data_IF_653801728262
#
_entry.id   IF_653801728262
#
_cell.length_a   1.000
_cell.length_b   1.000
_cell.length_c   1.000
_cell.angle_alpha   90.00
_cell.angle_beta   90.00
_cell.angle_gamma   90.00
#
_symmetry.space_group_name_H-M   'P 1'
#
loop_
_entity.id
_entity.type
_entity.pdbx_description
1 polymer ?
#
# COMPACT_ATOMS: atom_id res chain seq x y z
N UNK A 1 4.18 -18.89 9.02
CA UNK A 1 3.04 -18.29 9.40
C UNK A 1 2.07 -18.68 7.49
N UNK A 2 1.09 -18.83 7.59
CA UNK A 2 1.20 -18.71 6.01
C UNK A 2 0.26 -16.90 5.54
N UNK A 3 0.34 -16.85 4.10
CA UNK A 3 -0.43 -15.40 3.86
C UNK A 3 -1.18 -15.58 2.68
N UNK A 4 -2.35 -15.02 2.45
CA UNK A 4 -3.36 -15.51 1.92
C UNK A 4 -3.86 -14.79 0.43
N UNK A 5 -3.41 -14.55 -0.51
CA UNK A 5 -4.42 -13.95 -1.73
C UNK A 5 -5.21 -14.47 -2.20
N UNK A 6 -6.52 -13.84 -1.85
CA UNK A 6 -7.95 -13.89 -2.32
C UNK A 6 -8.42 -13.70 -4.05
N UNK A 7 -8.82 -14.70 -4.78
CA UNK A 7 -8.39 -14.42 -6.39
C UNK A 7 -10.49 -15.07 -6.61
N UNK A 8 -10.78 -14.39 -7.29
CA UNK A 8 -12.40 -14.75 -7.95
C UNK A 8 -12.08 -16.13 -9.17
N UNK A 9 -12.72 -16.87 -9.59
CA UNK A 9 -12.16 -17.96 -10.23
C UNK A 9 -11.70 -17.46 -11.99
N UNK A 10 -12.21 -16.12 -12.17
CA UNK A 10 -11.66 -16.14 -13.45
C UNK A 10 -9.81 -15.70 -13.56
N UNK A 11 -9.34 -15.74 -12.27
CA UNK A 11 -8.12 -15.45 -12.41
C UNK A 11 -7.35 -16.57 -11.98
N UNK A 12 -7.63 -17.48 -12.57
CA UNK A 12 -7.20 -19.07 -12.22
C UNK A 12 -5.57 -18.75 -13.33
N UNK A 13 -5.59 -17.86 -14.33
CA UNK A 13 -4.19 -16.99 -14.72
C UNK A 13 -3.23 -16.85 -13.96
N UNK A 14 -3.19 -16.27 -12.47
CA UNK A 14 -2.03 -16.35 -11.66
C UNK A 14 -1.83 -17.73 -11.18
N UNK A 15 -2.80 -19.01 -11.47
CA UNK A 15 -1.47 -19.80 -11.56
C UNK A 15 -1.15 -20.77 -12.86
N UNK A 16 -2.06 -20.34 -13.80
CA UNK A 16 -1.58 -20.58 -15.16
C UNK A 16 -0.27 -20.29 -15.67
N UNK A 17 -0.28 -19.00 -15.55
CA UNK A 17 0.83 -18.41 -15.67
C UNK A 17 2.36 -18.11 -14.44
N UNK A 18 1.93 -18.04 -13.34
CA UNK A 18 2.77 -17.98 -12.15
C UNK A 18 2.65 -16.56 -12.10
N UNK A 19 2.28 -15.72 -12.20
CA UNK A 19 2.36 -14.49 -12.17
C UNK A 19 1.25 -14.06 -11.54
N UNK A 20 1.58 -12.62 -10.73
CA UNK A 20 0.54 -11.89 -10.19
C UNK A 20 0.52 -10.31 -10.04
N UNK A 21 -0.20 -9.85 -10.12
CA UNK A 21 -0.35 -8.25 -10.39
C UNK A 21 -0.05 -7.59 -9.14
N UNK A 22 0.87 -6.24 -9.17
CA UNK A 22 1.56 -5.41 -8.06
C UNK A 22 0.16 -4.40 -8.38
N UNK A 23 -0.47 -4.03 -7.74
CA UNK A 23 -1.61 -3.54 -8.12
C UNK A 23 -1.12 -1.89 -7.84
N UNK A 24 -1.11 -0.78 -8.67
CA UNK A 24 -0.51 0.59 -8.27
C UNK A 24 -1.82 1.22 -7.29
N UNK A 25 -1.34 2.46 -6.72
CA UNK A 25 -2.17 3.17 -5.70
C UNK A 25 -3.14 3.57 -6.22
N UNK A 26 -3.62 4.44 -7.64
CA UNK A 26 -4.43 4.59 -8.24
C UNK A 26 -5.61 3.40 -8.08
N UNK A 27 -5.05 2.34 -8.24
CA UNK A 27 -6.17 1.20 -8.36
C UNK A 27 -6.60 0.25 -7.71
N UNK A 28 -6.30 0.72 -6.38
CA UNK A 28 -6.36 -0.08 -4.74
C UNK A 28 -7.99 0.26 -4.91
N UNK A 29 -8.36 -0.39 -4.29
CA UNK A 29 -10.24 -0.76 -4.13
C UNK A 29 -10.81 0.82 -3.19
N UNK A 30 -9.64 1.18 -2.02
CA UNK A 30 -9.76 1.67 -0.99
C UNK A 30 -9.78 3.41 -1.77
N UNK A 31 -10.62 4.19 -1.85
CA UNK A 31 -10.54 5.84 -2.30
C UNK A 31 -9.82 6.48 -1.55
N UNK A 32 -9.21 6.01 -0.32
CA UNK A 32 -8.57 6.68 0.65
C UNK A 32 -7.10 6.39 0.69
N UNK A 33 -6.93 5.34 0.30
CA UNK A 33 -5.95 4.69 0.49
C UNK A 33 -4.56 5.32 -0.77
N UNK A 34 -3.10 5.70 0.37
CA UNK A 34 -2.33 6.16 -0.22
C UNK A 34 -2.51 7.75 -0.07
N UNK A 35 -3.75 7.96 0.16
CA UNK A 35 -4.29 9.41 0.03
C UNK A 35 -3.94 10.43 0.96
N UNK A 36 -3.22 11.28 1.40
CA UNK A 36 -2.59 11.75 2.69
C UNK A 36 -4.00 12.70 2.86
N UNK A 37 -4.17 12.85 4.20
CA UNK A 37 -5.48 13.84 4.53
C UNK A 37 -4.67 15.16 4.81
N UNK A 38 -5.36 16.33 5.02
CA UNK A 38 -5.13 17.63 4.94
C UNK A 38 -5.47 17.82 6.15
N UNK A 39 -3.82 18.48 6.48
CA UNK A 39 -3.87 19.08 7.83
C UNK A 39 -5.03 20.51 8.53
N UNK A 40 -6.06 20.07 9.42
CA UNK A 40 -7.00 20.96 9.76
C UNK A 40 -6.34 21.31 11.41
N UNK A 41 -5.61 22.76 11.33
CA UNK A 41 -5.12 22.73 12.32
C UNK A 41 -5.83 24.77 12.42
N UNK A 42 -5.40 25.04 13.83
CA UNK A 42 -5.99 26.12 14.27
C UNK A 42 -4.92 27.19 13.47
N UNK A 43 -5.28 28.62 13.38
CA UNK A 43 -3.72 30.15 12.83
C UNK A 43 -3.26 29.24 13.83
N UNK A 44 -2.82 29.36 14.97
CA UNK A 44 -1.69 29.43 16.44
C UNK A 44 -1.39 28.45 16.22
N UNK A 45 -1.78 27.34 16.15
CA UNK A 45 -0.78 25.99 15.55
C UNK A 45 0.25 26.80 15.02
N UNK A 46 -0.60 26.99 13.44
CA UNK A 46 0.38 27.21 12.25
C UNK A 46 1.84 28.09 12.57
N UNK A 47 1.03 28.97 13.27
CA UNK A 47 2.07 30.36 13.85
C UNK A 47 3.60 29.57 14.80
N UNK A 48 2.66 28.74 15.33
CA UNK A 48 4.31 27.94 16.47
C UNK A 48 4.57 27.19 15.43
N UNK A 49 4.75 26.09 14.76
CA UNK A 49 5.46 25.87 13.69
C UNK A 49 6.20 26.60 13.11
N UNK A 50 5.93 27.57 12.37
CA UNK A 50 6.73 28.86 11.29
C UNK A 50 7.29 29.70 12.53
N UNK A 51 7.57 29.80 13.70
CA UNK A 51 8.30 30.07 14.20
C UNK A 51 9.35 29.13 15.00
N UNK A 52 8.78 28.04 15.12
CA UNK A 52 10.12 27.19 15.07
C UNK A 52 10.67 26.83 13.99
N UNK A 53 10.42 26.41 12.85
CA UNK A 53 11.07 26.43 11.76
C UNK A 53 11.89 27.82 11.54
N UNK A 54 11.62 28.87 11.55
CA UNK A 54 12.40 30.10 11.16
C UNK A 54 13.68 30.02 12.61
N UNK A 55 13.64 29.86 13.84
CA UNK A 55 14.62 29.66 14.70
C UNK A 55 15.20 28.26 14.65
N UNK A 56 14.99 27.24 13.85
CA UNK A 56 15.99 26.13 13.43
C UNK A 56 16.62 26.45 12.38
N UNK A 57 15.85 27.39 11.39
CA UNK A 57 16.79 27.93 10.00
C UNK A 57 17.81 29.05 10.73
N UNK A 58 17.58 29.79 11.44
CA UNK A 58 18.39 30.89 12.16
C UNK A 58 19.78 30.23 12.84
N UNK A 59 19.68 29.02 13.21
CA UNK A 59 20.51 28.25 14.01
C UNK A 59 21.59 27.39 13.10
N UNK A 60 21.18 27.53 12.27
CA UNK A 60 21.60 26.61 10.81
C UNK A 60 22.47 27.37 10.45
N UNK A 61 21.82 28.92 10.23
CA UNK A 61 22.71 29.97 9.49
C UNK A 61 24.39 30.64 10.24
N UNK A 62 24.33 30.12 11.56
CA UNK A 62 26.03 30.44 12.55
C UNK A 62 26.19 32.01 12.47
N UNK A 63 24.79 32.64 12.96
CA UNK A 63 24.69 33.73 13.24
C UNK A 63 26.02 34.90 13.70
N UNK A 64 27.24 35.19 13.71
CA UNK A 64 28.29 35.81 14.41
C UNK A 64 27.44 37.07 15.08
N UNK A 65 26.50 37.83 15.10
CA UNK A 65 26.12 39.24 15.78
C UNK A 65 24.75 38.49 16.17
N UNK A 66 24.25 38.73 17.53
CA UNK A 66 22.53 38.79 17.90
C UNK A 66 22.03 39.70 17.19
N UNK A 67 22.36 40.77 16.98
CA UNK A 67 21.64 41.61 15.81
C UNK A 67 21.15 41.45 14.68
N UNK A 68 21.95 40.73 14.09
CA UNK A 68 22.11 40.18 12.98
C UNK A 68 20.72 38.87 12.68
N UNK A 69 21.05 38.14 13.57
CA UNK A 69 19.81 36.88 13.87
C UNK A 69 18.24 37.66 14.16
N UNK A 70 18.61 38.83 15.30
CA UNK A 70 16.93 39.19 15.41
C UNK A 70 16.33 39.87 13.77
N UNK A 71 17.76 40.49 13.37
CA UNK A 71 16.96 41.18 11.89
C UNK A 71 16.29 39.83 11.28
N UNK A 72 16.88 38.97 10.77
CA UNK A 72 16.22 37.79 10.21
C UNK A 72 15.14 37.28 10.64
N UNK A 73 15.56 37.06 11.78
CA UNK A 73 13.90 36.66 12.49
C UNK A 73 12.60 37.37 12.35
N UNK A 74 12.87 39.02 12.80
CA UNK A 74 11.63 39.80 12.29
C UNK A 74 11.25 40.01 10.74
N UNK A 75 12.23 39.28 9.93
CA UNK A 75 12.15 39.43 8.35
C UNK A 75 10.87 38.47 8.09
N UNK A 76 11.60 37.35 8.64
CA UNK A 76 11.19 35.84 8.41
C UNK A 76 9.81 35.95 8.47
N UNK A 77 9.28 36.99 10.06
CA UNK A 77 8.03 36.47 10.45
C UNK A 77 7.18 36.94 9.71
N UNK A 78 7.56 38.33 8.82
CA UNK A 78 6.49 39.01 7.81
C UNK A 78 5.72 37.54 6.87
N UNK A 79 6.78 36.73 6.25
CA UNK A 79 6.22 35.63 5.77
C UNK A 79 4.87 34.56 6.15
N UNK A 80 4.56 34.70 7.49
CA UNK A 80 3.74 34.18 8.18
C UNK A 80 2.44 33.59 7.46
N UNK A 81 1.93 34.84 6.41
CA UNK A 81 0.47 35.06 5.75
C UNK A 81 0.66 33.95 4.53
N UNK A 82 1.97 33.97 3.69
CA UNK A 82 2.06 33.30 2.55
C UNK A 82 2.18 31.92 3.22
N UNK A 83 3.18 31.58 4.26
CA UNK A 83 2.98 30.20 4.47
C UNK A 83 1.88 29.67 5.47
N UNK A 84 0.94 30.22 5.87
CA UNK A 84 -0.47 29.86 6.47
C UNK A 84 -1.28 29.69 5.53
N UNK A 85 -1.34 30.25 4.06
CA UNK A 85 -1.78 30.55 3.04
C UNK A 85 -1.74 28.99 2.06
N UNK A 86 -0.08 28.90 1.92
CA UNK A 86 0.55 27.74 1.56
C UNK A 86 -0.24 26.37 2.09
N UNK A 87 -0.55 26.14 3.35
CA UNK A 87 -1.04 25.08 4.16
C UNK A 87 -2.31 25.02 4.99
N UNK A 88 -3.56 26.05 4.09
CA UNK A 88 -4.57 26.41 4.38
C UNK A 88 -5.88 26.15 3.11
N UNK A 89 -4.99 26.07 1.99
CA UNK A 89 -5.80 26.50 0.59
C UNK A 89 -6.07 24.65 0.11
N UNK A 90 -7.22 24.55 0.75
CA UNK A 90 -7.46 23.33 0.91
C UNK A 90 -7.76 22.46 -0.95
N UNK A 91 -8.13 23.55 -1.62
CA UNK A 91 -7.91 23.00 -2.92
C UNK A 91 -7.19 22.48 -3.28
N UNK A 92 -5.87 23.57 -3.47
CA UNK A 92 -4.42 23.26 -3.40
C UNK A 92 -4.08 21.85 -3.28
N UNK A 93 -4.28 21.73 -1.97
CA UNK A 93 -3.53 21.05 -1.21
C UNK A 93 -4.15 19.23 -1.57
N UNK A 94 -5.42 19.53 -1.61
CA UNK A 94 -6.47 18.37 -2.58
C UNK A 94 -5.89 17.51 -4.47
N UNK A 95 -5.46 19.06 -4.64
CA UNK A 95 -4.88 18.37 -6.02
C UNK A 95 -3.19 17.98 -5.52
N UNK A 96 -2.65 18.46 -4.78
CA UNK A 96 -1.34 17.75 -4.42
C UNK A 96 -1.06 16.91 -3.66
N UNK A 97 -2.48 16.53 -2.96
CA UNK A 97 -2.41 15.11 -2.10
C UNK A 97 -2.66 13.89 -3.70
N UNK A 98 -3.34 14.09 -5.29
CA UNK A 98 -3.88 13.31 -5.62
C UNK A 98 -2.69 12.99 -6.50
N UNK A 99 -1.44 14.18 -6.96
CA UNK A 99 -0.64 14.30 -7.26
C UNK A 99 0.73 13.11 -6.65
N UNK A 100 0.41 13.02 -5.40
CA UNK A 100 1.29 11.68 -5.11
C UNK A 100 0.82 10.12 -5.41
N UNK A 101 -0.58 10.16 -5.05
CA UNK A 101 -0.95 8.98 -5.80
C UNK A 101 -0.91 8.37 -7.38
N UNK A 102 -0.56 9.38 -8.21
CA UNK A 102 -0.36 9.73 -9.66
C UNK A 102 0.95 8.99 -9.83
N UNK A 103 1.93 9.81 -8.93
CA UNK A 103 3.63 9.69 -8.81
C UNK A 103 3.71 8.45 -8.35
N UNK A 104 3.66 7.78 -7.13
CA UNK A 104 3.28 6.44 -6.87
C UNK A 104 3.27 5.46 -7.74
N UNK A 105 2.03 5.37 -8.35
CA UNK A 105 1.56 4.65 -9.39
C UNK A 105 2.53 4.40 -10.49
N UNK A 106 2.95 5.35 -10.83
CA UNK A 106 4.36 4.94 -12.19
C UNK A 106 4.97 4.25 -11.49
N UNK A 107 6.11 4.74 -9.90
CA UNK A 107 6.81 4.21 -9.69
C UNK A 107 7.13 2.99 -8.88
N UNK A 108 5.97 2.45 -8.09
CA UNK A 108 5.49 1.05 -7.63
C UNK A 108 4.18 0.22 -7.69
N UNK A 109 3.97 -0.65 -7.11
CA UNK A 109 3.12 -1.45 -6.91
C UNK A 109 2.67 -2.16 -5.73
N UNK A 110 1.48 -2.60 -5.33
CA UNK A 110 1.32 -3.08 -4.06
C UNK A 110 0.41 -4.88 -4.10
N UNK A 111 1.03 -5.67 -3.61
CA UNK A 111 0.63 -7.32 -3.40
C UNK A 111 0.22 -7.07 -1.91
N UNK A 112 -1.26 -6.90 -2.03
CA UNK A 112 -2.17 -7.05 -0.68
C UNK A 112 -2.22 -8.59 -0.63
N UNK A 113 -2.21 -8.91 0.29
CA UNK A 113 -2.25 -10.08 1.08
C UNK A 113 -2.86 -10.78 2.81
N UNK A 114 -3.71 -11.41 2.78
CA UNK A 114 -4.66 -11.54 4.55
C UNK A 114 -3.83 -12.24 5.36
N UNK A 115 -3.22 -11.99 6.74
CA UNK A 115 -2.72 -13.06 7.33
C UNK A 115 -4.45 -14.11 7.63
N UNK A 116 -5.52 -13.76 7.45
CA UNK A 116 -6.52 -14.97 7.42
C UNK A 116 -6.92 -15.41 6.44
N UNK A 117 -7.41 -16.85 6.35
CA UNK A 117 -8.45 -17.35 5.46
C UNK A 117 -9.73 -17.78 5.88
N UNK A 118 -9.92 -16.89 6.61
CA UNK A 118 -11.10 -17.52 7.76
C UNK A 118 -12.42 -16.10 7.59
N UNK A 119 -12.27 -15.31 6.82
CA UNK A 119 -13.03 -13.76 6.75
C UNK A 119 -13.70 -13.97 5.99
N UNK A 120 -15.09 -13.81 6.48
CA UNK A 120 -16.66 -14.25 5.24
C UNK A 120 -16.50 -13.45 4.30
N UNK A 121 -15.90 -11.92 4.93
CA UNK A 121 -15.79 -11.13 4.19
C UNK A 121 -15.01 -10.47 2.91
N UNK A 122 -13.59 -11.38 3.50
CA UNK A 122 -12.93 -11.43 2.37
C UNK A 122 -13.17 -12.46 0.88
N UNK A 123 -14.01 -13.86 1.35
CA UNK A 123 -14.52 -14.61 0.34
C UNK A 123 -15.55 -14.32 -0.04
N UNK A 124 -16.19 -12.93 0.42
CA UNK A 124 -17.68 -12.05 -0.43
C UNK A 124 -16.82 -11.51 -1.16
N UNK A 125 -16.01 -10.58 -0.63
CA UNK A 125 -15.33 -9.49 -2.04
C UNK A 125 -14.26 -9.93 -2.65
N UNK A 126 -13.54 -10.48 -2.44
CA UNK A 126 -12.45 -10.66 -3.20
C UNK A 126 -12.15 -12.43 -3.55
N UNK A 127 -13.05 -13.32 -3.54
CA UNK A 127 -13.59 -14.44 -3.94
C UNK A 127 -14.63 -14.63 -4.58
N UNK A 128 -14.91 -13.46 -5.56
CA UNK A 128 -16.53 -13.38 -6.18
C UNK A 128 -17.36 -14.48 -5.27
N UNK A 129 -18.09 -14.17 -4.37
CA UNK A 129 -19.22 -14.48 -3.41
C UNK A 129 -18.51 -16.02 -2.76
N UNK A 130 -17.67 -16.17 -2.84
CA UNK A 130 -17.07 -18.00 -2.48
C UNK A 130 -16.83 -18.88 -3.54
N UNK A 131 -16.98 -17.89 -4.76
CA UNK A 131 -16.74 -19.16 -5.77
C UNK A 131 -15.47 -19.15 -6.48
N UNK A 132 -14.86 -18.27 -5.81
CA UNK A 132 -13.35 -18.13 -6.41
C UNK A 132 -12.71 -19.03 -5.29
N UNK A 133 -11.03 -18.57 -5.47
CA UNK A 133 -10.00 -19.64 -4.41
C UNK A 133 -9.05 -18.72 -4.05
N UNK A 134 -7.97 -19.00 -3.03
CA UNK A 134 -7.26 -18.23 -2.28
C UNK A 134 -5.86 -19.21 -2.46
N UNK A 135 -5.07 -18.63 -2.50
CA UNK A 135 -3.27 -18.68 -2.91
C UNK A 135 -2.62 -18.74 -1.65
N UNK A 136 -2.40 -19.82 -0.61
CA UNK A 136 -1.59 -19.69 0.79
C UNK A 136 0.07 -19.56 0.42
N UNK A 137 0.43 -18.38 0.67
CA UNK A 137 1.84 -18.19 0.72
C UNK A 137 2.91 -18.64 1.88
N UNK A 138 4.61 -19.07 1.93
CA UNK A 138 4.93 -18.98 3.31
C UNK A 138 5.15 -18.06 3.33
N UNK A 139 4.86 -17.67 4.51
CA UNK A 139 5.27 -16.02 4.95
C UNK A 139 7.24 -16.19 5.31
N UNK A 140 7.61 -16.61 5.53
CA UNK A 140 8.87 -17.06 6.15
C UNK A 140 9.64 -17.53 4.88
N UNK A 141 9.46 -17.21 3.47
CA UNK A 141 9.80 -17.70 2.25
C UNK A 141 10.66 -16.24 1.86
N UNK A 142 12.36 -16.25 1.52
CA UNK A 142 13.29 -15.38 1.12
C UNK A 142 12.48 -14.33 0.00
N UNK A 143 11.12 -14.84 -0.45
CA UNK A 143 10.70 -14.09 -1.25
C UNK A 143 10.25 -12.73 -0.62
N UNK A 144 9.54 -13.22 0.61
CA UNK A 144 8.76 -11.90 1.50
C UNK A 144 9.51 -11.31 2.53
N UNK A 145 11.17 -11.97 2.13
CA UNK A 145 12.57 -10.57 2.96
C UNK A 145 12.28 -9.39 3.09
N UNK A 146 11.83 -8.67 2.03
CA UNK A 146 11.74 -7.63 2.17
C UNK A 146 10.54 -6.92 1.35
N UNK A 147 10.49 -5.53 1.64
CA UNK A 147 9.24 -4.83 0.91
C UNK A 147 7.66 -5.30 1.94
N UNK A 148 7.63 -6.10 2.68
CA UNK A 148 6.42 -6.72 3.40
C UNK A 148 6.08 -6.17 4.53
N UNK A 149 5.07 -5.36 4.65
CA UNK A 149 4.63 -4.83 5.74
C UNK A 149 3.31 -4.81 6.24
N UNK A 150 3.48 -5.24 7.90
CA UNK A 150 1.68 -5.13 7.98
C UNK A 150 1.32 -3.71 8.35
N UNK A 151 -0.36 -3.73 7.76
CA UNK A 151 -1.09 -2.61 7.76
C UNK A 151 -1.21 -2.40 8.72
N UNK A 152 -1.56 -0.63 9.14
CA UNK A 152 -2.26 -0.54 10.16
C UNK A 152 -3.43 0.51 9.91
N UNK A 153 -4.31 0.04 11.03
CA UNK A 153 -6.09 0.19 10.62
C UNK A 153 -6.12 1.76 11.67
N UNK A 154 -6.92 2.46 10.87
CA UNK A 154 -6.82 3.94 12.01
C UNK A 154 -8.07 4.65 11.11
N UNK A 155 -9.14 5.22 12.18
CA UNK A 155 -10.35 5.62 11.75
C UNK A 155 -9.75 7.26 11.17
N UNK A 156 -8.50 7.89 11.50
CA UNK A 156 -7.76 9.24 10.84
C UNK A 156 -6.93 9.07 9.60
N UNK A 157 -7.11 8.88 8.21
CA UNK A 157 -6.26 8.81 7.67
C UNK A 157 -4.38 9.91 7.97
N UNK A 158 -3.36 9.26 7.69
CA UNK A 158 -2.12 9.87 7.76
C UNK A 158 -1.91 11.04 6.90
N UNK A 159 -1.25 12.02 7.39
CA UNK A 159 -1.40 13.14 6.62
C UNK A 159 0.45 13.78 6.62
N UNK A 160 0.99 14.30 5.21
CA UNK A 160 2.32 14.84 5.76
C UNK A 160 1.99 16.08 6.17
N UNK A 161 3.18 15.96 7.30
CA UNK A 161 3.38 17.07 7.78
C UNK A 161 4.85 18.02 7.10
N UNK A 162 4.43 18.64 6.34
CA UNK A 162 5.89 19.32 6.13
C UNK A 162 6.47 20.45 6.34
N UNK A 163 6.10 20.66 7.69
CA UNK A 163 6.80 21.38 8.74
C UNK A 163 8.10 20.12 9.73
N UNK A 164 7.93 18.62 9.66
CA UNK A 164 8.49 17.83 10.18
C UNK A 164 9.57 17.56 9.36
N UNK A 165 11.11 17.15 10.08
CA UNK A 165 11.94 16.95 9.27
C UNK A 165 12.16 15.61 9.19
N UNK A 166 11.17 14.71 9.25
CA UNK A 166 11.23 13.47 9.02
C UNK A 166 9.70 12.88 8.49
N UNK A 167 9.39 12.49 7.26
CA UNK A 167 8.20 11.21 7.75
C UNK A 167 8.23 10.54 7.37
N UNK A 168 7.54 9.61 7.79
CA UNK A 168 6.86 7.77 8.04
C UNK A 168 6.50 7.63 6.72
N UNK A 169 6.60 6.25 6.40
CA UNK A 169 5.89 5.73 5.38
C UNK A 169 4.15 5.19 5.87
N UNK A 170 4.01 5.87 6.26
CA UNK A 170 2.59 4.95 7.09
C UNK A 170 1.12 5.46 6.11
N UNK A 171 1.49 6.41 4.96
CA UNK A 171 0.32 6.70 4.04
C UNK A 171 0.15 5.35 3.30
N UNK A 172 1.40 4.62 2.96
CA UNK A 172 1.48 3.80 2.36
C UNK A 172 1.05 2.23 2.89
N UNK A 173 0.54 2.33 4.38
CA UNK A 173 0.32 1.04 5.30
C UNK A 173 -0.45 1.24 6.45
N UNK A 174 -1.25 2.46 5.89
CA UNK A 174 -2.49 2.73 6.83
C UNK A 174 -3.99 2.78 5.86
N UNK A 175 -4.98 1.96 6.49
CA UNK A 175 -6.27 1.65 6.20
C UNK A 175 -7.36 2.02 7.13
N UNK A 176 -8.63 2.45 6.75
CA UNK A 176 -9.63 2.30 7.77
C UNK A 176 -9.63 1.31 8.16
N UNK A 177 -10.06 1.25 9.83
CA UNK A 177 -10.43 0.50 10.36
C UNK A 177 -11.75 -0.71 9.84
N UNK A 178 -12.56 0.16 9.19
CA UNK A 178 -13.53 -0.81 8.43
C UNK A 178 -13.04 -1.84 7.40
N UNK A 179 -11.73 -1.78 7.42
CA UNK A 179 -11.47 -2.81 6.38
C UNK A 179 -10.70 -3.82 7.39
N UNK A 180 -10.48 -3.46 8.54
CA UNK A 180 -9.48 -4.46 9.72
C UNK A 180 -9.53 -5.95 9.64
N UNK A 181 -10.99 -6.23 8.99
CA UNK A 181 -10.95 -7.63 8.82
C UNK A 181 -9.85 -8.26 7.37
N UNK A 182 -9.41 -7.66 6.87
CA UNK A 182 -8.52 -7.87 6.00
C UNK A 182 -7.05 -8.48 5.94
N UNK A 183 -6.72 -8.23 7.63
CA UNK A 183 -5.94 -8.53 8.40
C UNK A 183 -4.14 -8.34 7.42
N UNK A 184 -4.22 -7.11 6.78
CA UNK A 184 -3.29 -7.20 4.89
C UNK A 184 -1.67 -7.65 5.99
N UNK A 185 -1.49 -7.89 4.83
CA UNK A 185 0.04 -7.47 4.85
C UNK A 185 0.61 -7.60 3.65
N UNK A 186 1.48 -6.32 3.07
CA UNK A 186 0.98 -5.32 1.90
C UNK A 186 2.52 -5.41 1.43
N UNK A 187 3.08 -6.04 0.23
CA UNK A 187 4.11 -6.39 -0.35
C UNK A 187 4.08 -5.20 -1.88
N UNK A 188 5.57 -4.58 -1.15
CA UNK A 188 5.72 -3.39 -2.56
C UNK A 188 6.38 -4.12 -3.46
N UNK A 189 6.29 -3.63 -4.54
CA UNK A 189 7.73 -3.63 -5.39
C UNK A 189 7.42 -2.05 -6.40
N UNK A 190 9.12 -2.10 -6.95
CA UNK A 190 9.32 -0.45 -7.89
C UNK A 190 9.17 -1.46 -9.49
N UNK A 191 8.22 -0.66 -9.88
CA UNK A 191 8.54 -0.72 -11.50
C UNK A 191 9.59 0.10 -12.04
N UNK A 192 10.14 1.06 -11.57
CA UNK A 192 11.44 1.85 -12.14
C UNK A 192 12.73 0.73 -11.47
N UNK A 193 13.79 1.58 -12.36
CA UNK A 193 14.81 0.96 -11.97
C UNK A 193 15.41 1.97 -10.77
N UNK A 194 15.66 1.53 -9.82
CA UNK A 194 16.66 2.52 -8.54
C UNK A 194 17.75 3.30 -8.90
N UNK A 195 17.78 4.11 -8.68
CA UNK A 195 19.30 5.05 -8.65
C UNK A 195 20.06 4.59 -6.98
N UNK A 196 20.90 3.80 -7.14
CA UNK A 196 22.08 3.94 -6.10
C UNK A 196 22.64 5.13 -5.81
N UNK A 197 22.83 5.35 -4.22
CA UNK A 197 23.08 6.69 -3.90
C UNK A 197 24.05 6.58 -3.28
N UNK A 198 25.41 7.60 -3.27
CA UNK A 198 26.87 7.19 -2.26
C UNK A 198 26.43 7.10 -1.13
N UNK A 199 25.84 7.04 -0.12
CA UNK A 199 25.51 6.50 1.09
C UNK A 199 25.28 4.71 0.94
N UNK A 200 24.91 4.25 0.19
CA UNK A 200 24.27 3.15 -0.08
C UNK A 200 23.24 3.04 0.08
N UNK A 201 22.18 3.55 -0.42
CA UNK A 201 20.29 3.82 0.09
C UNK A 201 20.19 3.51 -2.12
N UNK A 202 18.85 3.35 -2.30
CA UNK A 202 18.73 3.33 -2.86
C UNK A 202 17.32 4.47 -3.40
N UNK A 203 17.12 5.21 -4.28
CA UNK A 203 16.18 6.34 -4.87
C UNK A 203 15.04 5.90 -6.16
N UNK A 204 13.88 5.32 -5.80
CA UNK A 204 13.29 5.32 -7.15
C UNK A 204 13.22 6.96 -7.86
N UNK A 205 13.07 6.50 -9.17
CA UNK A 205 13.19 8.25 -9.83
C UNK A 205 11.53 8.34 -10.22
N UNK A 206 11.09 9.28 -9.72
CA UNK A 206 9.76 9.87 -9.63
C UNK A 206 10.13 10.30 -10.80
N UNK A 207 8.87 10.64 -12.12
CA UNK A 207 9.18 11.66 -13.00
C UNK A 207 8.82 13.17 -12.79
N UNK A 208 9.24 13.76 -13.70
CA UNK A 208 9.13 15.41 -13.40
C UNK A 208 7.76 16.03 -12.98
N UNK A 209 6.95 15.18 -13.51
CA UNK A 209 5.03 15.79 -13.47
C UNK A 209 4.23 14.33 -13.17
N UNK A 210 3.82 14.53 -12.90
CA UNK A 210 2.79 13.64 -12.17
C UNK A 210 1.97 13.05 -13.73
N UNK A 211 1.69 11.80 -14.10
CA UNK A 211 1.19 11.26 -15.16
C UNK A 211 -0.38 12.08 -15.09
N UNK A 212 -1.14 12.22 -16.29
CA UNK A 212 -2.60 12.52 -16.62
C UNK A 212 -3.40 11.25 -16.08
N UNK A 213 -4.95 11.66 -15.76
CA UNK A 213 -5.50 10.56 -15.62
C UNK A 213 -5.70 10.07 -16.57
N UNK A 214 -5.67 10.09 -17.89
CA UNK A 214 -5.57 9.66 -19.43
C UNK A 214 -4.49 8.33 -19.74
N UNK A 215 -3.80 9.01 -18.78
CA UNK A 215 -2.20 8.25 -19.28
C UNK A 215 -2.30 6.70 -18.96
N UNK A 216 -2.17 5.83 -20.14
CA UNK A 216 -1.85 4.58 -20.13
C UNK A 216 -1.27 3.96 -18.84
N UNK A 217 -0.14 4.60 -18.47
CA UNK A 217 0.79 3.75 -17.90
C UNK A 217 -0.09 3.84 -16.40
N UNK A 218 -0.89 4.64 -15.98
CA UNK A 218 -1.77 4.36 -14.61
C UNK A 218 -2.57 3.37 -14.83
N UNK A 219 -3.17 2.86 -15.97
CA UNK A 219 -4.10 1.91 -16.20
C UNK A 219 -3.49 0.42 -16.59
N UNK A 220 -1.95 0.44 -17.10
CA UNK A 220 -1.62 -0.37 -17.13
C UNK A 220 -1.41 -1.99 -16.02
N UNK A 221 -1.62 -2.95 -16.41
CA UNK A 221 -1.95 -4.26 -15.34
C UNK A 221 0.00 -4.67 -15.67
N UNK A 222 0.22 -4.69 -14.13
CA UNK A 222 1.38 -5.03 -13.92
C UNK A 222 1.54 -6.28 -13.05
N UNK A 223 2.08 -7.23 -14.01
CA UNK A 223 2.61 -8.61 -13.89
C UNK A 223 3.90 -8.97 -13.00
N UNK A 224 4.34 -9.90 -12.07
CA UNK A 224 5.36 -10.18 -11.94
C UNK A 224 5.52 -11.74 -11.28
N UNK A 225 6.79 -12.21 -11.52
CA UNK A 225 6.68 -13.71 -11.26
C UNK A 225 6.56 -13.84 -9.70
N UNK A 226 6.35 -14.96 -9.26
CA UNK A 226 6.73 -15.48 -7.83
C UNK A 226 7.17 -17.06 -7.85
N UNK A 227 8.04 -16.86 -6.79
CA UNK A 227 8.86 -18.07 -6.23
C UNK A 227 7.71 -19.39 -6.08
N UNK A 228 7.71 -20.32 -7.24
CA UNK A 228 6.75 -21.33 -7.17
C UNK A 228 6.69 -22.31 -5.72
N UNK A 229 8.15 -22.11 -5.15
CA UNK A 229 8.45 -22.91 -4.08
C UNK A 229 7.75 -22.00 -2.42
N UNK A 230 7.09 -20.57 -3.05
CA UNK A 230 6.57 -19.71 -2.01
C UNK A 230 4.84 -20.20 -1.62
N UNK A 231 4.51 -21.65 -2.63
CA UNK A 231 3.10 -21.32 -2.42
C UNK A 231 3.00 -22.75 -1.49
N UNK A 232 2.43 -22.47 -0.28
CA UNK A 232 2.15 -23.45 0.58
C UNK A 232 0.39 -24.17 0.25
N UNK A 233 -0.09 -23.47 0.07
CA UNK A 233 -1.63 -24.33 -0.17
C UNK A 233 -2.70 -23.52 -1.13
N UNK A 234 -3.53 -24.56 -1.78
CA UNK A 234 -4.85 -24.13 -2.28
C UNK A 234 -6.09 -23.84 -1.49
N UNK A 235 -6.64 -23.10 -1.49
CA UNK A 235 -7.80 -23.24 -0.97
C UNK A 235 -9.68 -22.94 -2.04
N UNK A 236 -10.06 -24.01 -2.26
CA UNK A 236 -11.37 -23.52 -2.93
C UNK A 236 -12.29 -23.17 -2.03
N UNK A 237 -12.85 -22.26 -2.71
CA UNK A 237 -14.28 -21.86 -1.91
C UNK A 237 -15.52 -22.27 -1.84
N UNK A 238 -16.69 -22.33 -0.64
CA UNK A 238 -17.47 -23.22 -0.57
C UNK A 238 -18.29 -22.95 -1.97
N UNK A 239 -18.56 -22.09 -2.91
CA UNK A 239 -19.50 -22.31 -4.02
C UNK A 239 -18.38 -22.32 -5.24
N UNK A 240 -17.22 -22.51 -4.97
CA UNK A 240 -16.40 -23.06 -6.35
C UNK A 240 -17.04 -24.03 -6.84
N UNK A 241 -16.75 -24.04 -8.21
CA UNK A 241 -17.23 -25.37 -9.63
C UNK A 241 -16.46 -26.43 -9.33
N UNK A 242 -16.72 -27.27 -9.86
CA UNK A 242 -16.02 -28.67 -9.90
C UNK A 242 -14.72 -28.67 -11.32
N UNK A 243 -15.70 -27.70 -12.12
CA UNK A 243 -14.43 -26.88 -13.35
C UNK A 243 -13.25 -26.60 -12.71
N UNK A 244 -13.19 -25.65 -11.96
CA UNK A 244 -12.14 -24.37 -10.86
C UNK A 244 -11.30 -25.53 -9.79
N UNK A 245 -11.92 -26.31 -9.70
CA UNK A 245 -10.94 -27.16 -9.10
C UNK A 245 -10.64 -28.38 -10.06
N UNK A 246 -10.65 -28.61 -11.31
CA UNK A 246 -9.80 -28.89 -11.84
C UNK A 246 -8.63 -28.80 -12.64
N UNK A 247 -8.85 -27.44 -12.91
CA UNK A 247 -8.37 -26.11 -13.81
C UNK A 247 -6.90 -25.94 -12.87
N UNK A 248 -7.33 -25.71 -11.16
CA UNK A 248 -6.54 -25.70 -10.23
C UNK A 248 -5.37 -27.09 -10.39
N UNK A 249 -5.91 -28.19 -10.00
CA UNK A 249 -5.01 -29.74 -10.13
C UNK A 249 -4.54 -29.68 -11.67
N UNK A 250 -4.95 -29.26 -12.44
CA UNK A 250 -4.14 -29.19 -14.18
C UNK A 250 -3.07 -28.12 -13.77
N UNK A 251 -3.41 -27.24 -13.23
CA UNK A 251 -2.33 -26.10 -13.56
C UNK A 251 -0.61 -26.27 -12.19
N UNK A 252 -1.07 -26.68 -11.13
CA UNK A 252 -0.85 -27.57 -10.14
C UNK A 252 0.60 -28.26 -10.53
N UNK A 253 -0.07 -29.54 -11.32
CA UNK A 253 0.72 -30.37 -11.80
C UNK A 253 1.77 -30.17 -13.16
N UNK A 254 0.98 -29.00 -14.54
CA UNK A 254 1.88 -28.08 -15.18
C UNK A 254 2.97 -27.48 -14.68
N UNK A 255 3.17 -27.42 -13.23
CA UNK A 255 4.03 -26.37 -12.95
C UNK A 255 4.83 -27.15 -11.73
N UNK A 256 4.67 -28.53 -11.48
CA UNK A 256 5.21 -29.31 -10.51
C UNK A 256 5.24 -28.86 -9.18
N UNK A 257 3.73 -28.44 -8.77
CA UNK A 257 3.47 -28.31 -7.66
C UNK A 257 2.38 -29.15 -7.27
N UNK A 258 2.33 -30.86 -7.42
CA UNK A 258 1.57 -31.21 -7.01
C UNK A 258 1.56 -31.76 -5.34
N UNK A 259 2.69 -31.37 -4.70
CA UNK A 259 2.61 -31.83 -3.44
C UNK A 259 2.19 -30.34 -2.63
N UNK A 260 1.32 -29.44 -3.43
CA UNK A 260 0.26 -28.09 -2.38
C UNK A 260 -0.58 -28.86 -2.28
N UNK A 261 -0.86 -28.60 -0.97
CA UNK A 261 -2.30 -29.24 -0.60
C UNK A 261 -3.45 -28.50 -0.74
N UNK A 262 -4.58 -28.78 -1.42
CA UNK A 262 -5.89 -28.24 -1.73
C UNK A 262 -6.92 -28.40 -0.64
N UNK A 263 -7.22 -27.35 -0.46
CA UNK A 263 -8.42 -27.49 0.79
C UNK A 263 -9.64 -26.68 0.13
N UNK A 264 -10.77 -27.15 0.91
CA UNK A 264 -12.33 -26.52 0.74
C UNK A 264 -12.72 -25.62 2.29
N UNK A 265 -12.88 -24.30 1.79
CA UNK A 265 -13.20 -23.31 2.71
C UNK A 265 -15.22 -23.59 2.68
N UNK A 266 -15.81 -24.19 3.64
CA UNK A 266 -16.77 -23.60 4.12
C UNK A 266 -17.08 -23.43 5.27
N UNK A 267 -18.78 -23.08 5.54
CA UNK A 267 -19.31 -22.20 6.49
C UNK A 267 -19.48 -22.84 7.65
N UNK A 268 -18.53 -22.36 8.47
CA UNK A 268 -18.50 -23.33 9.91
C UNK A 268 -19.67 -23.43 10.53
N UNK A 269 -19.90 -24.31 11.51
CA UNK A 269 -21.68 -24.72 11.96
C UNK A 269 -21.92 -24.06 13.30
N UNK A 270 -21.24 -23.12 13.87
CA UNK A 270 -21.23 -22.13 15.29
C UNK A 270 -20.97 -20.86 15.22
N UNK A 271 -20.47 -20.47 14.01
CA UNK A 271 -19.16 -19.07 14.27
C UNK A 271 -19.23 -18.44 12.50
N UNK A 272 -19.41 -16.94 12.75
CA UNK A 272 -19.44 -16.20 11.60
C UNK A 272 -17.77 -16.49 10.88
N UNK A 273 -17.28 -17.51 10.62
CA UNK A 273 -15.88 -17.67 10.04
C UNK A 273 -15.88 -19.11 8.78
N UNK A 274 -15.21 -18.74 7.65
CA UNK A 274 -14.88 -20.14 7.77
C UNK A 274 -14.32 -21.31 8.25
N UNK A 275 -14.51 -22.50 7.56
CA UNK A 275 -13.57 -23.84 8.20
C UNK A 275 -13.21 -24.42 7.03
N UNK A 276 -11.66 -24.57 7.14
CA UNK A 276 -11.16 -25.33 5.86
C UNK A 276 -10.24 -26.36 6.42
N UNK A 277 -10.81 -27.21 5.03
CA UNK A 277 -10.28 -29.17 5.34
C UNK A 277 -9.86 -29.40 4.01
N UNK A 278 -8.70 -30.54 4.32
CA UNK A 278 -8.44 -30.97 2.97
C UNK A 278 -9.36 -31.37 2.18
N UNK A 279 -8.80 -31.36 0.87
CA UNK A 279 -9.46 -32.58 -0.17
C UNK A 279 -8.88 -33.49 -0.64
#
# INVERSE_FOLDING_TARGET
MELFKYLPPERIDVLENIKIRFTQAYALNDPFESFPAIVQKDRAWYKRQFLKRIENEANQYAFRNKVKRKQYIRARKKEFENFYQCYTDEKWLFEQAQSVIRLDSVVQGYLSLSATNKSILMWSHYAQNHEGFVIGFRREHEYFNYGLMKVKYKDKRPFLDPTQPKQDASLFYTKSTDWKYEEEYRKSIGFVTPIELENGNTLLPFPEEPPDVGDESLHAIRLFDFPKDCVSSIIVGWKSSPKLLSEIEKNLKRHQLESVAIYSATPHKFRYEMEVHEI
#
